data_IF_041552461053
#
_entry.id   IF_041552461053
#
_cell.length_a   1.000
_cell.length_b   1.000
_cell.length_c   1.000
_cell.angle_alpha   90.00
_cell.angle_beta   90.00
_cell.angle_gamma   90.00
#
_symmetry.space_group_name_H-M   'P 1'
#
loop_
_entity.id
_entity.type
_entity.pdbx_description
1 polymer ?
#
# COMPACT_ATOMS: atom_id res chain seq x y z
N UNK A 1 -26.13 -0.24 23.75
CA UNK A 1 -24.48 -0.23 23.66
C UNK A 1 -24.27 0.59 22.37
N UNK A 2 -24.57 0.16 21.09
CA UNK A 2 -24.34 0.41 20.19
C UNK A 2 -25.02 1.28 19.60
N UNK A 3 -26.32 1.31 20.07
CA UNK A 3 -27.55 2.76 19.42
C UNK A 3 -27.13 3.89 19.26
N UNK A 4 -26.02 4.15 20.26
CA UNK A 4 -25.53 6.11 19.76
C UNK A 4 -24.51 5.77 19.06
N UNK A 5 -24.24 4.58 18.28
CA UNK A 5 -23.25 5.07 17.39
C UNK A 5 -23.15 5.44 15.86
N UNK A 6 -22.87 7.18 15.50
CA UNK A 6 -23.21 7.99 14.25
C UNK A 6 -22.72 7.01 13.13
N UNK A 7 -23.55 6.45 12.19
CA UNK A 7 -23.36 5.75 11.30
C UNK A 7 -23.14 6.60 9.81
N UNK A 8 -21.50 6.13 9.72
CA UNK A 8 -20.65 6.52 8.99
C UNK A 8 -21.34 6.95 7.25
N UNK A 9 -21.23 7.79 6.49
CA UNK A 9 -21.23 8.51 5.23
C UNK A 9 -20.74 7.05 4.18
N UNK A 10 -21.60 6.63 3.31
CA UNK A 10 -20.92 5.29 2.44
C UNK A 10 -19.68 6.29 1.45
N UNK A 11 -18.70 5.61 1.54
CA UNK A 11 -17.54 5.61 0.84
C UNK A 11 -18.15 5.96 -0.50
N UNK A 12 -17.70 7.55 -0.95
CA UNK A 12 -18.06 8.03 -2.36
C UNK A 12 -17.77 6.93 -3.50
N UNK A 13 -16.38 6.13 -3.88
CA UNK A 13 -15.36 5.56 -4.23
C UNK A 13 -16.36 4.49 -4.54
N UNK A 14 -16.42 3.81 -3.25
CA UNK A 14 -16.84 2.23 -2.92
C UNK A 14 -18.56 2.30 -3.43
N UNK A 15 -19.29 3.18 -3.17
CA UNK A 15 -20.68 3.56 -3.50
C UNK A 15 -20.93 3.60 -5.02
N UNK A 16 -20.11 4.12 -5.63
CA UNK A 16 -20.05 4.52 -7.10
C UNK A 16 -19.96 2.85 -8.21
N UNK A 17 -18.53 2.72 -7.29
CA UNK A 17 -18.31 0.85 -8.00
C UNK A 17 -19.09 0.32 -7.78
N UNK A 18 -20.20 -0.17 -6.99
CA UNK A 18 -21.52 -1.12 -6.54
C UNK A 18 -22.31 -0.17 -7.52
N UNK A 19 -22.56 1.18 -7.66
CA UNK A 19 -23.41 1.00 -8.84
C UNK A 19 -22.90 0.99 -10.09
N UNK A 20 -22.01 1.09 -10.40
CA UNK A 20 -21.41 0.70 -11.64
C UNK A 20 -21.61 -1.13 -11.97
N UNK A 21 -21.16 -1.85 -11.25
CA UNK A 21 -21.27 -3.12 -10.92
C UNK A 21 -22.88 -3.79 -11.19
N UNK A 22 -23.50 -3.42 -10.80
CA UNK A 22 -25.39 -3.74 -10.54
C UNK A 22 -25.89 -2.82 -11.54
N UNK A 23 -25.71 -2.21 -12.70
CA UNK A 23 -25.58 -1.97 -13.64
C UNK A 23 -25.82 -3.20 -14.88
N UNK A 24 -26.89 -3.05 -15.26
CA UNK A 24 -27.00 -4.58 -16.61
C UNK A 24 -26.29 -4.37 -17.69
N UNK A 25 -25.92 -2.70 -18.05
CA UNK A 25 -25.56 -2.53 -19.45
C UNK A 25 -24.51 -3.16 -19.91
N UNK A 26 -24.44 -4.17 -20.96
CA UNK A 26 -22.98 -4.91 -21.24
C UNK A 26 -21.84 -3.97 -22.03
N UNK A 27 -22.55 -2.88 -22.16
CA UNK A 27 -21.59 -1.90 -22.38
C UNK A 27 -20.49 -0.86 -21.29
N UNK A 28 -20.86 -0.78 -20.10
CA UNK A 28 -20.41 0.23 -19.10
C UNK A 28 -18.62 -0.11 -19.35
N UNK A 29 -18.52 0.64 -19.07
CA UNK A 29 -17.33 1.27 -18.45
C UNK A 29 -16.98 1.47 -17.11
N UNK A 30 -16.67 1.17 -16.12
CA UNK A 30 -16.37 0.82 -14.83
C UNK A 30 -14.69 1.92 -14.75
N UNK A 31 -14.73 3.15 -14.26
CA UNK A 31 -13.71 4.56 -14.15
C UNK A 31 -13.56 4.53 -12.68
N UNK A 32 -14.06 3.92 -11.52
CA UNK A 32 -14.14 4.18 -10.24
C UNK A 32 -13.02 3.74 -9.13
N UNK A 33 -12.41 2.92 -9.95
CA UNK A 33 -11.60 2.46 -8.70
C UNK A 33 -9.91 2.88 -9.70
N UNK A 34 -9.00 3.26 -9.12
CA UNK A 34 -7.82 3.47 -9.48
C UNK A 34 -6.91 2.31 -9.35
N UNK A 35 -7.11 1.06 -9.87
CA UNK A 35 -6.68 0.00 -9.70
C UNK A 35 -6.08 -0.12 -11.64
N UNK A 36 -4.58 -0.69 -12.11
CA UNK A 36 -4.50 -0.86 -13.24
C UNK A 36 -5.20 -2.25 -13.54
N UNK A 37 -5.69 -1.80 -14.76
CA UNK A 37 -6.99 -3.12 -15.61
C UNK A 37 -5.76 -3.48 -16.86
N UNK A 38 -6.00 -4.66 -17.36
CA UNK A 38 -5.44 -4.84 -18.43
C UNK A 38 -6.73 -4.64 -19.59
N UNK A 39 -6.09 -5.13 -20.96
CA UNK A 39 -6.81 -5.09 -21.72
C UNK A 39 -8.03 -5.48 -22.24
N UNK A 40 -8.11 -7.03 -21.40
CA UNK A 40 -9.30 -7.45 -21.16
C UNK A 40 -10.13 -6.49 -19.82
N UNK A 41 -10.13 -6.08 -18.97
CA UNK A 41 -10.71 -5.45 -17.85
C UNK A 41 -10.06 -6.31 -16.59
N UNK A 42 -9.40 -6.76 -16.64
CA UNK A 42 -9.08 -8.14 -15.39
C UNK A 42 -7.42 -7.08 -14.71
N UNK A 43 -7.75 -6.60 -12.96
CA UNK A 43 -6.26 -6.61 -12.89
C UNK A 43 -5.45 -8.12 -12.75
N UNK A 44 -4.54 -7.90 -13.56
CA UNK A 44 -3.43 -8.68 -13.48
C UNK A 44 -2.49 -9.41 -12.45
N UNK A 45 -2.28 -10.60 -12.48
CA UNK A 45 -1.18 -10.66 -11.22
C UNK A 45 -0.04 -11.05 -12.54
N UNK A 46 0.36 -10.20 -11.92
CA UNK A 46 2.03 -10.06 -12.84
C UNK A 46 2.89 -11.40 -12.98
N UNK A 47 3.53 -12.16 -14.01
CA UNK A 47 4.11 -13.36 -13.90
C UNK A 47 5.47 -13.47 -12.84
N UNK A 48 5.81 -12.56 -12.62
CA UNK A 48 7.02 -12.32 -11.66
C UNK A 48 6.30 -12.50 -10.35
N UNK A 49 5.46 -12.35 -10.19
CA UNK A 49 4.55 -12.35 -8.63
C UNK A 49 3.58 -13.43 -8.86
N UNK A 50 3.49 -14.74 -9.71
CA UNK A 50 2.99 -15.56 -9.68
C UNK A 50 4.17 -16.62 -9.22
N UNK A 51 5.66 -16.50 -10.13
CA UNK A 51 6.46 -17.49 -9.58
C UNK A 51 6.86 -17.01 -8.37
N UNK A 52 7.30 -15.59 -7.85
CA UNK A 52 7.58 -15.50 -6.12
C UNK A 52 6.85 -16.18 -5.36
N UNK A 53 4.91 -16.23 -5.96
CA UNK A 53 4.49 -16.79 -4.45
C UNK A 53 4.59 -18.30 -4.81
N UNK A 54 4.57 -18.78 -6.35
CA UNK A 54 5.08 -20.09 -6.29
C UNK A 54 6.19 -20.76 -5.58
N UNK A 55 7.33 -20.01 -5.39
CA UNK A 55 8.60 -20.59 -4.50
C UNK A 55 8.62 -20.14 -3.36
N UNK A 56 7.30 -19.38 -2.86
CA UNK A 56 7.09 -18.93 -1.34
C UNK A 56 6.62 -19.84 -0.47
N UNK A 57 6.18 -20.83 -1.52
CA UNK A 57 5.08 -21.67 -0.96
C UNK A 57 5.57 -23.06 -1.12
N UNK A 58 6.64 -23.21 -1.98
CA UNK A 58 7.59 -25.04 -1.46
C UNK A 58 8.84 -24.52 -0.55
N UNK A 59 8.92 -23.21 -0.32
CA UNK A 59 10.18 -22.70 0.52
C UNK A 59 10.13 -22.71 1.86
N UNK A 60 8.96 -21.97 2.16
CA UNK A 60 8.40 -21.90 3.76
C UNK A 60 8.66 -22.60 4.76
N UNK A 61 9.63 -22.22 5.63
CA UNK A 61 9.93 -23.34 6.57
C UNK A 61 9.28 -22.77 8.21
N UNK A 62 8.95 -21.53 8.01
CA UNK A 62 7.93 -20.95 9.31
C UNK A 62 7.14 -19.42 9.23
N UNK A 63 6.68 -19.34 9.81
CA UNK A 63 5.15 -17.93 10.12
C UNK A 63 5.36 -17.67 11.56
N UNK A 64 6.71 -17.17 11.91
CA UNK A 64 6.86 -16.54 13.55
C UNK A 64 7.20 -15.40 13.24
N UNK A 65 6.72 -14.00 14.30
CA UNK A 65 6.99 -12.99 14.17
C UNK A 65 8.00 -12.46 13.57
N UNK A 66 8.19 -11.44 12.74
CA UNK A 66 8.79 -10.64 12.02
C UNK A 66 9.53 -9.93 12.98
N UNK A 67 10.72 -9.35 13.20
CA UNK A 67 11.06 -7.90 13.59
C UNK A 67 10.67 -6.87 13.70
N UNK A 68 10.59 -5.61 14.48
CA UNK A 68 9.48 -4.61 14.67
C UNK A 68 9.62 -3.84 12.85
N UNK A 69 10.76 -3.91 12.70
CA UNK A 69 11.10 -2.80 11.41
C UNK A 69 10.91 -3.95 10.31
N UNK A 70 10.69 -5.14 10.22
CA UNK A 70 9.75 -5.86 8.82
C UNK A 70 11.17 -6.93 8.52
N UNK A 71 10.77 -7.23 7.34
CA UNK A 71 12.02 -8.50 6.88
C UNK A 71 13.50 -7.54 6.21
N UNK A 72 14.10 -8.13 6.92
CA UNK A 72 15.37 -7.65 6.23
C UNK A 72 15.83 -7.16 4.61
N UNK A 73 15.74 -8.22 4.03
CA UNK A 73 15.43 -8.44 2.52
C UNK A 73 14.59 -8.03 1.26
N UNK A 74 13.25 -7.54 1.88
CA UNK A 74 12.74 -6.59 1.40
C UNK A 74 12.81 -4.93 2.10
N UNK A 75 13.42 -4.38 3.09
CA UNK A 75 14.00 -3.20 3.74
C UNK A 75 15.24 -3.26 2.70
N UNK A 76 16.17 -4.03 1.90
CA UNK A 76 17.23 -3.88 1.67
C UNK A 76 16.57 -3.24 -0.15
N UNK A 77 15.99 -4.49 -0.60
CA UNK A 77 15.15 -4.15 -1.86
C UNK A 77 14.49 -2.99 -2.05
N UNK A 78 13.43 -2.24 -0.44
CA UNK A 78 12.81 -1.07 -1.00
C UNK A 78 13.42 -0.27 -1.24
N UNK A 79 14.50 0.04 -0.33
CA UNK A 79 15.80 0.91 0.04
C UNK A 79 16.70 1.11 -1.72
N UNK A 80 16.64 0.16 -2.76
CA UNK A 80 17.28 0.04 -3.37
C UNK A 80 16.23 0.49 -4.77
N UNK A 81 15.08 0.22 -4.71
CA UNK A 81 14.09 0.08 -5.48
C UNK A 81 13.61 1.98 -5.40
N UNK A 82 13.69 2.45 -4.35
CA UNK A 82 13.42 4.01 -3.80
C UNK A 82 14.39 4.69 -4.52
N UNK A 83 15.52 4.73 -3.82
CA UNK A 83 16.59 5.63 -3.96
C UNK A 83 17.71 5.07 -5.37
N UNK A 84 17.99 3.73 -5.99
CA UNK A 84 18.51 3.27 -7.25
C UNK A 84 20.06 3.51 -6.14
N UNK A 85 21.10 3.15 -6.95
CA UNK A 85 22.77 2.99 -6.34
C UNK A 85 22.79 4.08 -6.19
N UNK A 86 22.84 5.28 -6.99
CA UNK A 86 23.36 6.50 -6.76
C UNK A 86 22.82 6.85 -5.47
N UNK A 87 21.92 6.71 -5.43
CA UNK A 87 20.95 7.43 -3.94
C UNK A 87 21.67 6.65 -2.53
N UNK A 88 21.36 5.24 -2.85
CA UNK A 88 22.15 4.49 -1.79
C UNK A 88 23.99 4.94 -1.70
N UNK A 89 24.55 5.20 -2.27
CA UNK A 89 26.27 5.77 -2.24
C UNK A 89 25.72 7.01 -1.96
N UNK A 90 25.11 8.20 -2.48
CA UNK A 90 25.11 9.54 -1.75
C UNK A 90 24.70 9.87 -0.16
N UNK A 91 23.49 8.90 0.20
CA UNK A 91 22.78 8.65 1.25
C UNK A 91 23.39 8.30 1.95
N UNK A 92 23.91 6.51 2.02
CA UNK A 92 24.36 5.45 3.09
C UNK A 92 23.71 5.66 4.04
N UNK A 93 24.21 5.83 5.16
CA UNK A 93 23.56 5.65 6.37
C UNK A 93 22.75 6.89 7.53
N UNK A 94 22.24 7.67 6.02
CA UNK A 94 21.21 8.75 6.55
C UNK A 94 19.68 7.74 6.01
N UNK A 95 20.29 6.74 5.15
CA UNK A 95 18.43 5.98 4.94
C UNK A 95 17.90 5.05 5.86
N UNK A 96 16.79 5.26 6.79
CA UNK A 96 16.14 4.50 7.26
C UNK A 96 15.23 3.87 6.86
N UNK A 97 14.41 2.93 6.97
CA UNK A 97 13.32 1.99 6.41
C UNK A 97 12.84 0.93 7.19
N UNK A 98 11.54 1.13 7.37
CA UNK A 98 10.24 0.35 8.33
C UNK A 98 9.12 -0.70 7.00
N UNK A 99 9.10 -1.39 7.65
CA UNK A 99 7.79 -2.02 6.22
C UNK A 99 6.63 -1.72 7.34
N UNK A 100 5.42 -1.32 6.35
CA UNK A 100 4.11 -1.10 6.49
C UNK A 100 3.19 -2.07 5.96
N UNK A 101 2.00 -1.84 6.53
CA UNK A 101 1.00 -2.39 5.92
C UNK A 101 0.22 -1.14 4.31
N UNK A 102 0.82 -1.47 3.55
CA UNK A 102 0.94 -0.23 1.83
C UNK A 102 1.34 1.04 2.54
N UNK A 103 1.33 1.93 1.54
CA UNK A 103 0.97 3.06 1.48
C UNK A 103 0.45 3.66 2.80
N UNK A 104 -0.91 3.60 3.03
CA UNK A 104 -1.37 4.19 4.10
C UNK A 104 -1.04 3.86 5.38
N UNK A 105 -0.37 2.72 5.66
CA UNK A 105 0.39 2.56 6.71
C UNK A 105 1.56 3.21 6.93
N UNK A 106 2.65 3.35 5.88
CA UNK A 106 3.76 4.03 5.69
C UNK A 106 3.16 5.41 5.94
N UNK A 107 2.15 6.57 5.32
CA UNK A 107 2.00 7.64 5.77
C UNK A 107 1.58 8.06 7.10
N UNK A 108 0.66 7.04 7.87
CA UNK A 108 -0.11 6.95 9.20
C UNK A 108 1.58 7.01 10.28
N UNK A 109 2.29 6.11 10.01
CA UNK A 109 3.32 6.06 11.14
C UNK A 109 4.83 7.11 10.79
N UNK A 110 4.85 7.59 9.41
CA UNK A 110 5.63 8.71 9.01
C UNK A 110 4.85 10.15 9.93
N UNK A 111 3.50 10.04 9.73
CA UNK A 111 3.33 11.39 10.68
C UNK A 111 3.21 11.36 12.05
N UNK A 112 2.87 10.07 12.58
CA UNK A 112 2.74 10.00 14.17
C UNK A 112 4.69 10.13 14.56
N UNK A 113 5.67 9.78 13.72
CA UNK A 113 7.61 9.76 13.72
C UNK A 113 7.24 11.68 13.85
N UNK A 114 6.36 12.10 12.81
CA UNK A 114 6.87 13.95 12.88
C UNK A 114 6.36 14.39 13.80
N UNK A 115 4.62 13.88 14.10
CA UNK A 115 4.26 14.50 15.27
C UNK A 115 5.00 14.08 16.78
N UNK A 116 5.52 13.34 17.07
CA UNK A 116 6.33 13.20 18.31
C UNK A 116 7.99 13.64 18.01
N UNK A 117 8.58 13.95 16.91
CA UNK A 117 9.56 14.89 16.94
C UNK A 117 9.68 16.00 16.65
N UNK A 118 8.13 16.97 16.63
CA UNK A 118 7.80 18.13 16.40
C UNK A 118 6.05 18.55 16.09
N UNK A 119 5.63 18.53 17.59
CA UNK A 119 3.94 18.40 17.53
C UNK A 119 3.27 19.70 16.83
N UNK A 120 4.10 20.59 16.90
CA UNK A 120 3.49 22.04 16.13
C UNK A 120 4.03 22.35 15.13
N UNK A 121 4.44 21.09 13.74
CA UNK A 121 4.74 21.08 12.56
C UNK A 121 3.71 21.17 11.82
N UNK A 122 3.43 21.86 11.05
CA UNK A 122 2.71 21.87 9.53
C UNK A 122 2.57 21.20 8.83
N UNK A 123 1.67 20.33 8.49
CA UNK A 123 1.49 19.34 7.16
C UNK A 123 0.68 20.38 6.09
N UNK A 124 1.67 19.96 4.84
CA UNK A 124 1.13 21.02 3.93
C UNK A 124 0.62 20.07 3.02
N UNK A 125 -0.46 20.16 2.13
CA UNK A 125 -1.09 19.06 1.07
C UNK A 125 -1.12 20.12 0.11
N UNK A 126 -1.28 19.12 -1.23
CA UNK A 126 -1.57 19.70 -2.67
C UNK A 126 -2.90 20.14 -2.40
N UNK A 127 -3.45 21.43 -3.17
CA UNK A 127 -4.73 21.69 -3.63
C UNK A 127 -5.52 20.40 -4.69
#
# INVERSE_FOLDING_TARGET
>A
MFDSLPVLPPDSILGLAAACRADPNPDKVDLTLGVYMDATGLCPVFEAVQQAQQALVSEEQTKVYMPPQGDPDYLTGIRSLVFGEAGMADLGDRISAVQTPGGCGAVRLGAEVLHAAAPDATVWVSD
#
